data_IF_351204288731
#
_entry.id   IF_351204288731
#
_cell.length_a   1.000
_cell.length_b   1.000
_cell.length_c   1.000
_cell.angle_alpha   90.00
_cell.angle_beta   90.00
_cell.angle_gamma   90.00
#
_symmetry.space_group_name_H-M   'P 1'
#
loop_
_entity.id
_entity.type
_entity.pdbx_description
1 polymer ?
#
# COMPACT_ATOMS: atom_id res chain seq x y z
N UNK A 1 8.74 0.33 -30.40
CA UNK A 1 7.62 -1.08 -29.27
C UNK A 1 7.42 -2.07 -30.03
N UNK A 2 6.56 -2.82 -29.62
CA UNK A 2 5.95 -4.20 -30.08
C UNK A 2 5.15 -3.72 -31.57
N UNK A 3 4.77 -2.52 -31.83
CA UNK A 3 3.83 -2.27 -32.80
C UNK A 3 4.48 -1.14 -33.47
N UNK A 4 4.01 -1.07 -34.73
CA UNK A 4 4.43 0.23 -35.57
C UNK A 4 3.47 1.62 -35.47
N UNK A 5 3.76 2.23 -34.87
CA UNK A 5 3.09 3.38 -34.02
C UNK A 5 2.72 3.99 -35.08
N UNK A 6 3.06 4.13 -35.98
CA UNK A 6 2.64 5.48 -36.97
C UNK A 6 1.76 4.55 -37.92
N UNK A 7 2.00 3.55 -38.61
CA UNK A 7 1.09 2.58 -39.49
C UNK A 7 -0.40 2.15 -38.50
N UNK A 8 -0.51 2.22 -37.32
CA UNK A 8 -1.53 2.06 -36.23
C UNK A 8 -2.34 3.29 -35.92
N UNK A 9 -1.71 4.74 -35.57
CA UNK A 9 -2.14 5.11 -34.77
C UNK A 9 -3.13 5.84 -35.13
N UNK A 10 -3.22 5.68 -36.65
CA UNK A 10 -5.14 6.10 -37.52
C UNK A 10 -6.26 4.93 -37.29
N UNK A 11 -5.70 4.08 -37.25
CA UNK A 11 -6.73 2.96 -37.13
C UNK A 11 -7.62 2.76 -35.60
N UNK A 12 -6.31 2.67 -34.65
CA UNK A 12 -6.56 2.38 -33.17
C UNK A 12 -7.17 3.60 -32.29
N UNK A 13 -8.50 3.71 -31.88
CA UNK A 13 -8.93 4.61 -30.81
C UNK A 13 -7.96 5.21 -29.80
N UNK A 14 -7.19 4.35 -29.54
CA UNK A 14 -6.46 4.81 -28.49
C UNK A 14 -4.67 4.27 -28.66
N UNK A 15 -3.58 4.53 -28.67
CA UNK A 15 -2.63 4.39 -28.29
C UNK A 15 -1.65 4.74 -27.66
N UNK A 16 -0.69 3.47 -26.63
CA UNK A 16 0.30 3.93 -25.88
C UNK A 16 1.39 4.67 -26.83
N UNK A 17 2.10 5.61 -26.73
CA UNK A 17 3.60 5.78 -26.83
C UNK A 17 4.91 5.11 -26.20
N UNK A 18 5.41 5.08 -27.06
CA UNK A 18 6.78 4.25 -26.92
C UNK A 18 7.88 4.95 -27.03
N UNK A 19 8.91 5.80 -26.46
CA UNK A 19 8.67 5.51 -24.67
C UNK A 19 7.97 6.23 -24.07
N UNK A 20 7.42 6.27 -23.07
CA UNK A 20 6.30 7.05 -22.02
C UNK A 20 4.92 6.28 -21.53
N UNK A 21 4.51 5.47 -22.58
CA UNK A 21 3.48 4.56 -22.15
C UNK A 21 3.58 4.10 -21.22
N UNK A 22 3.09 2.45 -21.10
CA UNK A 22 3.37 1.53 -20.25
C UNK A 22 4.38 1.41 -18.90
N UNK A 23 5.73 1.64 -19.37
CA UNK A 23 7.06 1.56 -18.86
C UNK A 23 6.56 2.21 -17.34
N UNK A 24 6.18 3.68 -17.44
CA UNK A 24 5.61 4.48 -15.96
C UNK A 24 4.59 4.18 -15.36
N UNK A 25 3.68 3.37 -15.66
CA UNK A 25 2.60 2.98 -15.28
C UNK A 25 3.42 1.68 -14.27
N UNK A 26 4.08 0.75 -15.04
CA UNK A 26 4.43 -0.35 -14.08
C UNK A 26 5.46 0.12 -13.01
N UNK A 27 5.83 1.15 -12.81
CA UNK A 27 6.72 1.60 -11.72
C UNK A 27 5.69 2.01 -10.61
N UNK A 28 4.64 2.84 -11.16
CA UNK A 28 3.55 3.60 -10.38
C UNK A 28 2.70 2.23 -9.79
N UNK A 29 2.42 1.00 -10.23
CA UNK A 29 1.67 0.07 -9.75
C UNK A 29 2.36 -0.79 -8.93
N UNK A 30 3.62 -0.86 -9.26
CA UNK A 30 4.34 -1.44 -8.39
C UNK A 30 4.37 -0.90 -6.45
N UNK A 31 4.73 0.80 -6.80
CA UNK A 31 4.46 1.96 -5.34
C UNK A 31 2.80 1.46 -5.02
N UNK A 32 1.96 1.40 -5.48
CA UNK A 32 0.29 1.42 -5.99
C UNK A 32 0.18 -0.02 -4.84
N UNK A 33 0.64 -0.95 -5.17
CA UNK A 33 0.53 -2.48 -4.67
C UNK A 33 1.25 -2.21 -3.24
N UNK A 34 2.22 -2.36 -3.57
CA UNK A 34 3.28 -2.01 -2.12
C UNK A 34 2.45 -1.21 -0.67
N UNK A 35 1.85 -0.41 -1.07
CA UNK A 35 1.17 0.49 -0.04
C UNK A 35 -0.07 -0.51 0.65
N UNK A 36 -0.88 -0.69 -0.71
CA UNK A 36 -2.07 -1.46 -0.53
C UNK A 36 -2.02 -2.92 0.21
N UNK A 37 -0.48 -3.68 0.27
CA UNK A 37 -0.02 -4.62 0.62
C UNK A 37 0.47 -4.49 1.91
N UNK A 38 1.04 -2.84 2.66
CA UNK A 38 0.87 -2.63 3.74
C UNK A 38 -0.17 -2.44 4.69
N UNK A 39 -1.33 -1.42 4.30
CA UNK A 39 -2.11 -1.35 4.96
C UNK A 39 -2.86 -2.75 5.38
N UNK A 40 -3.03 -3.17 4.23
CA UNK A 40 -3.83 -4.83 4.64
C UNK A 40 -2.94 -5.32 5.76
N UNK A 41 -1.83 -5.32 5.80
CA UNK A 41 -0.84 -5.75 6.97
C UNK A 41 -1.12 -4.93 8.71
N UNK A 42 -1.52 -3.88 8.57
CA UNK A 42 -1.84 -2.84 9.43
C UNK A 42 -3.30 -3.32 9.55
N UNK A 43 -4.29 -3.71 9.02
CA UNK A 43 -5.30 -3.78 9.18
C UNK A 43 -5.73 -5.00 9.97
N UNK A 44 -5.06 -6.04 9.36
CA UNK A 44 -5.30 -7.44 10.24
C UNK A 44 -4.69 -7.54 11.56
N UNK A 45 -3.71 -6.29 11.66
CA UNK A 45 -3.32 -6.01 13.26
C UNK A 45 -4.14 -5.59 14.01
N UNK A 46 -5.37 -4.89 13.57
CA UNK A 46 -6.03 -3.90 14.84
C UNK A 46 -7.25 -5.19 14.98
N UNK A 47 -7.13 -6.10 14.91
CA UNK A 47 -7.84 -7.48 15.27
C UNK A 47 -7.24 -8.32 16.40
N UNK A 48 -5.81 -8.24 16.69
CA UNK A 48 -5.05 -8.56 17.78
C UNK A 48 -5.57 -7.40 18.82
N UNK A 49 -6.32 -7.73 19.48
CA UNK A 49 -6.57 -8.01 21.17
C UNK A 49 -5.18 -6.26 21.98
N UNK A 50 -5.98 -5.12 21.64
CA UNK A 50 -5.40 -4.13 23.11
C UNK A 50 -6.44 -4.51 23.95
N UNK A 51 -5.98 -6.00 24.27
CA UNK A 51 -6.33 -5.65 26.20
C UNK A 51 -5.99 -4.40 26.76
N UNK A 52 -6.02 -3.54 27.16
CA UNK A 52 -5.64 -2.65 28.14
C UNK A 52 -4.29 -3.46 29.61
N UNK A 53 -3.02 -2.57 28.69
CA UNK A 53 -1.91 -3.49 29.18
C UNK A 53 -2.31 -2.73 30.74
N UNK A 54 -2.47 -3.14 31.92
CA UNK A 54 -2.81 -2.43 32.99
C UNK A 54 -1.36 -3.10 33.54
N UNK A 55 -0.47 -1.58 33.25
CA UNK A 55 1.10 -1.64 33.41
C UNK A 55 0.97 -2.34 34.78
N UNK A 56 1.71 -3.43 35.36
CA UNK A 56 1.66 -4.31 36.34
C UNK A 56 2.64 -3.55 37.58
N UNK A 57 3.02 -2.47 36.85
CA UNK A 57 3.66 -1.50 38.23
C UNK A 57 3.40 -0.45 38.70
N UNK A 58 1.84 -0.62 38.33
CA UNK A 58 0.30 0.87 38.63
C UNK A 58 0.18 0.43 39.90
N UNK A 59 -0.05 -1.32 40.32
CA UNK A 59 -0.67 -1.73 41.27
C UNK A 59 -0.14 -1.59 42.64
N UNK A 60 1.29 -1.56 42.95
CA UNK A 60 1.72 -1.07 44.29
C UNK A 60 1.53 0.08 44.75
N UNK A 61 1.38 1.63 43.39
CA UNK A 61 1.18 2.93 44.26
C UNK A 61 0.17 3.77 44.72
N UNK A 62 -0.89 2.32 45.21
CA UNK A 62 -2.45 2.25 45.86
C UNK A 62 -1.77 1.51 47.20
N UNK A 63 -1.39 0.53 47.49
CA UNK A 63 -0.90 -0.15 48.55
C UNK A 63 0.02 0.86 49.29
N UNK A 64 0.90 1.70 48.75
CA UNK A 64 1.40 2.47 50.05
C UNK A 64 1.14 3.77 50.98
N UNK A 65 -0.13 4.04 50.06
CA UNK A 65 -1.49 5.05 50.95
C UNK A 65 -2.49 4.70 51.59
N UNK A 66 -2.38 3.23 51.96
CA UNK A 66 -3.23 2.88 53.47
C UNK A 66 -2.26 2.55 54.77
#
# INVERSE_FOLDING_TARGET
GDVDFEGVKEKASWITPVPGGVGPMTVTMLIENTLRSAERALRMRQTDDYQEWEAPLLRDLSAQQQ
#
